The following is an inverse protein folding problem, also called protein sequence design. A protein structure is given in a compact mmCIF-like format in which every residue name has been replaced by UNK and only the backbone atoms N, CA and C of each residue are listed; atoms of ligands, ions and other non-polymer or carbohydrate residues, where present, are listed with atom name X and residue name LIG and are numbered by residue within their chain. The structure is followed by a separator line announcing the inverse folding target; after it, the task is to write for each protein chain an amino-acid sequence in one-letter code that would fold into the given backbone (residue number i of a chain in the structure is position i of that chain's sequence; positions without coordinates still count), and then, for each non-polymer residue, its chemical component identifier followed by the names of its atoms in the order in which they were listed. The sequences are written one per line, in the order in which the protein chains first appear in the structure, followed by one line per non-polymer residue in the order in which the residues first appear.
data_IF_287937537176
#
_entry.id   IF_287937537176
#
_cell.length_a   1.000
_cell.length_b   1.000
_cell.length_c   1.000
_cell.angle_alpha   90.00
_cell.angle_beta   90.00
_cell.angle_gamma   90.00
#
_symmetry.space_group_name_H-M   'P 1'
#
loop_
_entity.id
_entity.type
_entity.pdbx_description
1 polymer ?
#
# COMPACT_ATOMS: atom_id res chain seq x y z
N UNK A 1 7.84 13.10 1.11
CA UNK A 1 7.72 12.50 2.53
C UNK A 1 8.13 11.23 2.45
N UNK A 2 7.65 10.39 1.43
CA UNK A 2 8.07 8.73 1.61
C UNK A 2 9.33 8.26 1.86
N UNK A 3 10.46 8.93 2.00
CA UNK A 3 11.84 8.58 2.31
C UNK A 3 12.27 9.40 3.46
N UNK A 4 11.53 10.50 3.31
CA UNK A 4 12.28 11.41 4.88
C UNK A 4 11.25 11.16 5.77
N UNK A 5 10.08 10.83 5.58
CA UNK A 5 9.22 10.45 6.50
C UNK A 5 8.53 8.87 6.43
N UNK A 6 9.36 8.03 6.67
CA UNK A 6 8.92 7.20 6.57
C UNK A 6 7.90 6.30 6.95
N UNK A 7 6.49 5.88 6.84
CA UNK A 7 5.49 5.41 6.73
C UNK A 7 5.05 3.94 6.64
N UNK A 8 4.44 2.92 7.58
CA UNK A 8 4.04 1.65 7.46
C UNK A 8 5.18 0.74 6.83
N UNK A 9 5.50 0.31 6.01
CA UNK A 9 6.40 -0.81 5.57
C UNK A 9 7.14 0.50 4.42
N UNK A 10 7.49 1.14 4.24
CA UNK A 10 7.98 2.03 3.32
C UNK A 10 9.50 2.37 3.48
N UNK A 11 9.75 1.83 4.90
CA UNK A 11 11.07 1.61 5.25
C UNK A 11 11.77 0.99 5.06
N UNK A 12 11.78 -0.53 4.52
CA UNK A 12 11.76 -1.62 4.59
C UNK A 12 11.51 -2.15 2.75
N UNK A 13 11.09 -0.79 1.80
CA UNK A 13 11.07 -1.18 0.55
C UNK A 13 12.51 -0.11 -0.35
N UNK A 14 13.18 -0.99 -1.30
CA UNK A 14 13.96 0.00 -1.94
C UNK A 14 13.19 0.66 -3.03
N UNK A 15 13.46 2.04 -3.01
CA UNK A 15 13.23 2.79 -4.41
C UNK A 15 13.86 3.78 -4.26
N UNK A 16 14.04 4.57 -5.86
CA UNK A 16 14.79 5.51 -5.70
C UNK A 16 13.28 6.75 -6.67
N UNK A 17 14.44 7.80 -5.88
CA UNK A 17 13.19 8.97 -6.28
C UNK A 17 13.86 9.58 -7.66
N UNK A 18 13.37 9.83 -9.10
CA UNK A 18 14.04 10.53 -9.90
C UNK A 18 14.14 12.36 -9.69
N UNK A 19 15.14 12.95 -10.17
CA UNK A 19 14.97 13.82 -10.60
C UNK A 19 15.25 14.28 -11.48
N UNK A 20 14.39 16.02 -12.00
CA UNK A 20 15.14 16.20 -13.38
C UNK A 20 15.53 17.44 -13.20
N UNK A 21 16.72 17.45 -14.34
CA UNK A 21 18.07 18.28 -14.16
C UNK A 21 17.93 20.12 -14.56
N UNK A 22 16.61 20.07 -16.00
CA UNK A 22 16.64 21.24 -16.73
C UNK A 22 15.16 22.07 -16.19
N UNK A 23 14.32 20.93 -15.45
CA UNK A 23 12.69 21.71 -14.78
C UNK A 23 12.09 22.33 -16.29
N UNK A 24 11.87 21.65 -17.26
CA UNK A 24 10.90 21.80 -18.76
C UNK A 24 9.74 20.74 -18.74
N UNK A 25 9.14 21.10 -19.22
CA UNK A 25 8.03 20.25 -19.61
C UNK A 25 8.43 18.84 -19.43
N UNK A 26 9.06 18.33 -20.42
CA UNK A 26 9.68 17.13 -20.64
C UNK A 26 10.38 16.37 -19.60
N UNK A 27 11.24 16.93 -18.62
CA UNK A 27 11.75 15.89 -17.44
C UNK A 27 10.59 16.17 -16.44
N UNK A 28 9.40 16.74 -16.42
CA UNK A 28 8.08 16.26 -15.98
C UNK A 28 7.93 15.13 -16.49
N UNK A 29 7.77 15.03 -17.59
CA UNK A 29 6.87 13.54 -18.33
C UNK A 29 8.06 12.78 -17.93
N UNK A 30 9.56 12.51 -18.32
CA UNK A 30 10.28 11.74 -17.86
C UNK A 30 10.32 11.60 -15.98
N UNK A 31 10.13 11.71 -15.57
CA UNK A 31 9.97 11.71 -14.15
C UNK A 31 8.80 11.08 -13.71
N UNK A 32 7.79 11.17 -14.34
CA UNK A 32 6.90 10.52 -14.21
C UNK A 32 6.55 9.03 -14.77
N UNK A 33 7.18 8.96 -15.91
CA UNK A 33 7.86 7.66 -16.40
C UNK A 33 8.41 6.53 -15.83
N UNK A 34 9.83 7.65 -14.85
CA UNK A 34 10.17 6.71 -14.17
C UNK A 34 9.86 6.47 -12.47
N UNK A 35 9.04 7.27 -12.27
CA UNK A 35 7.98 7.17 -10.90
C UNK A 35 7.12 5.99 -11.21
N UNK A 36 6.22 5.48 -12.44
CA UNK A 36 5.30 4.16 -12.67
C UNK A 36 6.75 3.04 -12.23
N UNK A 37 7.35 2.92 -13.14
CA UNK A 37 8.68 1.75 -12.67
C UNK A 37 8.97 1.56 -11.55
N UNK A 38 9.20 2.80 -10.75
CA UNK A 38 9.76 2.31 -9.41
C UNK A 38 8.02 1.59 -9.05
N UNK A 39 7.02 2.26 -8.81
CA UNK A 39 5.73 1.59 -8.09
C UNK A 39 5.90 0.26 -8.86
N UNK A 40 6.01 -0.32 -10.21
CA UNK A 40 5.95 -1.50 -10.03
C UNK A 40 6.80 -2.75 -9.30
N UNK A 41 8.42 -1.96 -9.52
CA UNK A 41 9.09 -2.75 -8.90
C UNK A 41 8.96 -2.80 -7.04
N UNK A 42 7.69 -1.35 -6.63
CA UNK A 42 7.41 -1.75 -5.47
C UNK A 42 6.06 -2.86 -4.93
N UNK A 43 5.55 -2.69 -6.01
CA UNK A 43 4.31 -4.00 -5.82
C UNK A 43 5.22 -5.19 -5.81
N UNK A 44 6.43 -5.60 -6.73
CA UNK A 44 7.25 -7.02 -6.52
C UNK A 44 7.32 -7.06 -5.48
N UNK A 45 8.25 -6.07 -5.08
CA UNK A 45 9.21 -6.30 -3.47
C UNK A 45 8.04 -6.40 -2.15
N UNK A 46 6.62 -5.96 -2.59
CA UNK A 46 5.58 -6.30 -1.67
C UNK A 46 5.00 -7.51 -1.35
N UNK A 47 5.06 -7.44 -2.89
CA UNK A 47 4.36 -9.53 -3.18
C UNK A 47 4.87 -10.43 -2.85
N UNK A 48 6.32 -10.44 -2.73
CA UNK A 48 7.21 -11.57 -2.03
C UNK A 48 7.46 -11.45 -1.03
N UNK A 49 7.23 -10.23 -0.23
CA UNK A 49 7.12 -9.52 0.99
C UNK A 49 5.91 -10.09 1.88
N UNK A 50 5.02 -10.72 1.58
CA UNK A 50 3.17 -10.41 1.87
C UNK A 50 3.34 -11.54 3.23
N UNK A 51 3.27 -11.43 4.31
CA UNK A 51 2.67 -12.11 5.33
C UNK A 51 1.69 -12.55 5.25
N UNK A 52 1.20 -13.92 5.29
CA UNK A 52 -0.10 -14.71 6.06
C UNK A 52 -0.71 -13.93 7.32
N UNK A 53 -2.26 -13.89 7.13
CA UNK A 53 -2.92 -13.13 8.32
C UNK A 53 -3.59 -12.41 8.12
N UNK A 54 -4.35 -12.10 9.46
CA UNK A 54 -5.65 -11.34 9.25
C UNK A 54 -5.22 -10.05 8.74
N UNK A 55 -5.87 -9.12 8.00
CA UNK A 55 -5.53 -8.22 7.25
C UNK A 55 -6.27 -6.88 8.33
N UNK A 56 -7.32 -6.93 9.09
CA UNK A 56 -7.43 -6.38 10.04
C UNK A 56 -7.38 -6.46 11.22
N UNK A 57 -7.17 -5.21 12.34
CA UNK A 57 -7.33 -5.14 13.37
C UNK A 57 -8.38 -6.17 14.40
N UNK A 58 -8.58 -6.97 15.14
CA UNK A 58 -9.17 -7.78 16.02
C UNK A 58 -10.63 -6.85 16.82
N UNK A 59 -10.16 -5.53 16.78
CA UNK A 59 -11.39 -4.54 17.70
C UNK A 59 -12.39 -4.55 17.26
N UNK A 60 -13.45 -5.58 17.65
CA UNK A 60 -14.99 -5.25 16.75
C UNK A 60 -15.73 -3.54 16.70
N UNK A 61 -14.89 -2.94 17.39
CA UNK A 61 -15.49 -1.75 17.63
C UNK A 61 -15.04 -0.47 16.36
N UNK A 62 -13.99 -0.83 15.66
CA UNK A 62 -13.66 0.13 14.89
C UNK A 62 -14.12 -0.75 13.55
N UNK A 63 -14.04 -1.26 13.65
CA UNK A 63 -14.46 -2.55 12.31
C UNK A 63 -16.33 -2.84 12.05
N UNK A 64 -17.44 -2.34 11.67
CA UNK A 64 -18.94 -3.17 11.29
C UNK A 64 -18.17 -4.83 11.30
N UNK A 65 -18.67 -5.08 12.38
CA UNK A 65 -18.84 -6.60 12.46
C UNK A 65 -19.63 -7.27 11.56
N UNK A 66 -19.49 -8.13 11.01
CA UNK A 66 -20.87 -8.68 9.46
C UNK A 66 -21.30 -9.14 10.29
N UNK A 67 -22.85 -9.30 10.60
CA UNK A 67 -23.58 -9.51 11.47
C UNK A 67 -23.90 -11.46 11.39
N UNK A 68 -23.10 -12.19 12.16
CA UNK A 68 -23.17 -13.17 11.93
C UNK A 68 -23.82 -13.77 13.09
N UNK A 69 -24.78 -13.41 13.12
CA UNK A 69 -25.28 -13.65 15.43
C UNK A 69 -27.07 -13.16 15.05
N UNK A 70 -27.94 -12.88 13.77
CA UNK A 70 -29.23 -12.66 14.14
C UNK A 70 -30.15 -13.65 12.88
N UNK A 71 -29.38 -14.84 12.88
CA UNK A 71 -30.84 -15.69 13.05
C UNK A 71 -31.15 -17.04 14.56
N UNK A 72 -32.15 -16.83 15.43
CA UNK A 72 -32.52 -17.20 15.97
C UNK A 72 -33.23 -18.84 15.75
N UNK A 73 -32.67 -19.66 16.28
CA UNK A 73 -33.29 -20.95 16.13
C UNK A 73 -35.02 -21.46 16.41
N UNK A 74 -35.40 -21.14 15.15
CA UNK A 74 -36.98 -21.97 14.97
C UNK A 74 -37.27 -22.77 13.58
N UNK A 75 -36.00 -23.41 12.99
CA UNK A 75 -36.52 -24.29 12.02
C UNK A 75 -35.99 -26.04 12.89
N UNK A 76 -36.87 -25.78 13.19
CA UNK A 76 -37.04 -27.11 14.15
C UNK A 76 -38.45 -27.67 14.86
#
# INVERSE_FOLDING_TARGET
MRKAHPYLVYDELDFDVPYGEMGDCYDRYLVRMEEMRQSVRLLDQCLAKLPDGPVNVDEARLFCRTNRRYYPAWRS
#
